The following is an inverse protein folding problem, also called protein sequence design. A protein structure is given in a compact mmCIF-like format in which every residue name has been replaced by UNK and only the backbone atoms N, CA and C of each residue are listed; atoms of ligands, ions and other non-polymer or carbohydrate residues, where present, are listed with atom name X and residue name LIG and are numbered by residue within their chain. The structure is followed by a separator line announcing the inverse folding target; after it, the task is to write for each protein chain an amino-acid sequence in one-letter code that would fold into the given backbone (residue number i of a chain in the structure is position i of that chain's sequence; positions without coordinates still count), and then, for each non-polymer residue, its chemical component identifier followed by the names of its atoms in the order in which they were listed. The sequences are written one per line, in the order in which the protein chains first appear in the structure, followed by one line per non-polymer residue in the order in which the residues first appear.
data_IF_523437839837
#
_entry.id   IF_523437839837
#
_cell.length_a   1.000
_cell.length_b   1.000
_cell.length_c   1.000
_cell.angle_alpha   90.00
_cell.angle_beta   90.00
_cell.angle_gamma   90.00
#
_symmetry.space_group_name_H-M   'P 1'
#
loop_
_entity.id
_entity.type
_entity.pdbx_description
1 polymer ?
#
# COMPACT_ATOMS: atom_id res chain seq x y z
N UNK A 1 -9.69 -32.18 6.19
CA UNK A 1 -7.93 -32.95 5.85
C UNK A 1 -7.77 -32.06 4.54
N UNK A 2 -7.42 -31.05 4.32
CA UNK A 2 -7.04 -30.51 3.25
C UNK A 2 -5.50 -30.86 3.18
N UNK A 3 -5.94 -30.76 1.46
CA UNK A 3 -4.56 -31.74 0.50
C UNK A 3 -3.69 -30.91 0.22
N UNK A 4 -2.53 -31.37 0.61
CA UNK A 4 -1.43 -30.91 0.55
C UNK A 4 -0.86 -29.88 -0.97
N UNK A 5 -1.44 -29.83 -1.59
CA UNK A 5 -1.71 -29.20 -2.90
C UNK A 5 -2.01 -27.37 -2.89
N UNK A 6 -2.96 -26.79 -1.51
CA UNK A 6 -3.36 -25.33 -1.83
C UNK A 6 -1.83 -24.62 -1.34
N UNK A 7 -1.99 -23.37 -1.75
CA UNK A 7 -0.90 -22.82 -1.21
C UNK A 7 -1.63 -22.26 0.00
N UNK A 8 -0.50 -21.89 1.06
CA UNK A 8 -1.35 -21.83 2.34
C UNK A 8 -0.63 -20.37 2.71
N UNK A 9 -1.39 -19.75 3.43
CA UNK A 9 -0.74 -17.93 3.79
C UNK A 9 -1.04 -17.77 4.99
N UNK A 10 0.31 -17.15 6.17
CA UNK A 10 0.41 -17.29 6.85
C UNK A 10 -0.01 -15.63 7.20
N UNK A 11 -0.18 -15.24 8.10
CA UNK A 11 -0.49 -13.97 8.58
C UNK A 11 0.23 -14.18 10.14
N UNK A 12 1.41 -13.53 10.34
CA UNK A 12 2.36 -13.24 11.88
C UNK A 12 2.69 -12.33 11.86
N UNK A 13 3.49 -11.77 12.68
CA UNK A 13 4.23 -10.84 13.46
C UNK A 13 5.44 -10.44 12.67
N UNK A 14 5.58 -9.55 12.43
CA UNK A 14 7.48 -8.59 11.39
C UNK A 14 8.59 -9.76 12.20
N UNK A 15 9.39 -10.02 11.82
CA UNK A 15 10.72 -10.28 12.30
C UNK A 15 11.63 -9.61 11.36
N UNK A 16 13.11 -9.45 12.08
CA UNK A 16 13.94 -8.43 11.80
C UNK A 16 14.67 -9.22 9.87
N UNK A 17 14.90 -10.30 10.01
CA UNK A 17 14.40 -11.24 8.71
C UNK A 17 13.76 -10.62 7.60
N UNK A 18 12.50 -10.08 7.44
CA UNK A 18 11.82 -9.79 6.88
C UNK A 18 12.32 -8.49 5.88
N UNK A 19 12.90 -7.97 7.26
CA UNK A 19 13.43 -6.50 6.35
C UNK A 19 13.69 -6.30 4.99
N UNK A 20 14.17 -6.70 4.59
CA UNK A 20 15.13 -7.01 3.01
C UNK A 20 13.65 -7.23 1.62
N UNK A 21 12.93 -8.20 2.61
CA UNK A 21 11.43 -8.58 1.60
C UNK A 21 10.03 -7.03 1.66
N UNK A 22 9.85 -6.40 3.38
CA UNK A 22 9.77 -5.85 3.20
C UNK A 22 9.95 -4.49 2.48
N UNK A 23 11.24 -3.64 1.92
CA UNK A 23 11.82 -3.14 1.28
C UNK A 23 11.02 -2.97 -0.02
N UNK A 24 11.54 -4.80 -0.84
CA UNK A 24 11.43 -4.68 -2.44
C UNK A 24 9.89 -4.45 -2.79
N UNK A 25 8.86 -4.98 -1.46
CA UNK A 25 7.31 -5.00 -1.70
C UNK A 25 6.84 -3.58 -2.12
N UNK A 26 7.67 -2.63 -1.08
CA UNK A 26 7.02 -1.48 -0.91
C UNK A 26 7.42 -0.35 -1.78
N UNK A 27 8.74 -0.67 -2.19
CA UNK A 27 9.61 0.02 -3.31
C UNK A 27 8.95 -0.16 -4.66
N UNK A 28 8.40 -1.63 -4.75
CA UNK A 28 7.60 -2.16 -5.98
C UNK A 28 6.44 -1.48 -6.36
N UNK A 29 5.62 -1.93 -4.69
CA UNK A 29 4.58 -1.02 -4.82
C UNK A 29 4.20 0.37 -5.25
N UNK A 30 5.34 1.28 -4.41
CA UNK A 30 5.30 2.47 -4.82
C UNK A 30 5.31 2.94 -6.14
N UNK A 31 6.46 2.33 -6.95
CA UNK A 31 6.82 2.42 -8.86
C UNK A 31 5.50 1.73 -9.11
N UNK A 32 4.85 1.37 -8.78
CA UNK A 32 3.19 0.79 -9.63
C UNK A 32 2.37 1.85 -10.05
N UNK A 33 2.43 2.98 -9.22
CA UNK A 33 1.36 3.67 -9.21
C UNK A 33 1.94 4.98 -10.32
N UNK A 34 3.31 5.05 -10.78
CA UNK A 34 3.74 5.75 -11.74
C UNK A 34 2.61 5.96 -13.15
N UNK A 35 2.24 4.93 -13.74
CA UNK A 35 2.22 4.87 -14.56
C UNK A 35 0.25 5.47 -14.52
N UNK A 36 -0.64 5.50 -13.55
CA UNK A 36 -1.48 6.15 -13.14
C UNK A 36 -1.28 7.53 -13.15
N UNK A 37 -0.26 7.75 -12.19
CA UNK A 37 0.31 9.44 -12.14
C UNK A 37 0.73 10.18 -13.35
N UNK A 38 1.41 9.50 -14.54
CA UNK A 38 1.37 9.91 -15.47
C UNK A 38 0.50 9.92 -16.45
N UNK A 39 -0.58 9.04 -16.81
CA UNK A 39 -1.45 9.43 -17.43
C UNK A 39 -2.53 10.46 -16.84
N UNK A 40 -2.72 10.44 -15.47
CA UNK A 40 -3.70 11.59 -14.73
C UNK A 40 -2.58 13.11 -15.11
N UNK A 41 -1.30 12.73 -14.95
CA UNK A 41 -0.86 14.22 -16.04
C UNK A 41 -0.85 14.76 -17.16
N UNK A 42 -0.87 13.44 -18.08
CA UNK A 42 -0.83 13.78 -19.64
C UNK A 42 -2.25 14.61 -19.72
N UNK A 43 -3.51 14.15 -18.92
CA UNK A 43 -5.39 14.86 -19.33
C UNK A 43 -5.21 15.74 -18.37
N UNK A 44 -4.25 16.62 -17.92
CA UNK A 44 -4.42 17.35 -17.05
C UNK A 44 -3.75 18.62 -17.53
N UNK A 45 -4.04 20.02 -17.25
CA UNK A 45 -3.14 20.95 -17.84
C UNK A 45 -1.45 21.42 -17.74
N UNK A 46 -0.83 19.99 -17.05
CA UNK A 46 0.49 19.93 -17.51
C UNK A 46 1.07 19.82 -18.48
N UNK A 47 0.75 18.70 -19.30
CA UNK A 47 0.96 18.76 -20.39
C UNK A 47 1.33 19.68 -21.69
N UNK A 48 -0.25 20.93 -21.62
CA UNK A 48 0.09 21.73 -22.59
C UNK A 48 1.34 22.87 -21.92
N UNK A 49 1.30 23.28 -21.02
CA UNK A 49 2.01 23.78 -19.81
C UNK A 49 3.59 23.55 -20.27
N UNK A 50 3.75 22.61 -19.74
CA UNK A 50 5.10 21.62 -20.48
C UNK A 50 5.99 21.63 -21.87
N UNK A 51 4.92 21.47 -22.62
CA UNK A 51 5.16 21.02 -24.19
C UNK A 51 5.01 22.87 -24.49
N UNK A 52 4.52 24.20 -24.22
CA UNK A 52 4.70 25.73 -24.50
C UNK A 52 5.84 25.89 -23.98
N UNK A 53 6.49 25.36 -23.13
CA UNK A 53 7.74 26.08 -22.27
C UNK A 53 8.73 25.10 -22.84
N UNK A 54 8.89 24.20 -23.56
CA UNK A 54 9.80 23.57 -24.11
C UNK A 54 9.63 23.86 -26.42
N UNK A 55 8.63 24.32 -26.54
CA UNK A 55 8.79 25.26 -27.49
C UNK A 55 9.30 26.37 -27.47
N UNK A 56 8.65 27.21 -26.69
CA UNK A 56 9.52 28.63 -26.07
C UNK A 56 11.01 28.91 -26.12
N UNK A 57 11.49 27.59 -25.02
CA UNK A 57 12.53 27.25 -25.39
C UNK A 57 13.76 26.95 -26.44
N UNK A 58 13.20 25.68 -27.27
CA UNK A 58 13.77 25.94 -28.64
C UNK A 58 13.76 27.18 -29.47
N UNK A 59 12.11 27.19 -29.57
CA UNK A 59 12.51 28.69 -30.61
C UNK A 59 13.45 29.98 -30.18
N UNK A 60 13.43 30.44 -28.70
CA UNK A 60 13.34 31.81 -28.41
C UNK A 60 15.19 31.45 -28.18
N UNK A 61 15.38 30.59 -26.98
CA UNK A 61 16.58 29.89 -26.25
C UNK A 61 17.34 29.64 -27.31
N UNK A 62 17.59 28.86 -28.37
CA UNK A 62 18.24 28.06 -28.81
C UNK A 62 18.36 28.73 -30.41
N UNK A 63 17.17 29.10 -30.87
CA UNK A 63 17.00 30.25 -32.16
C UNK A 63 16.45 28.52 -33.43
N UNK A 64 16.09 27.51 -32.93
CA UNK A 64 15.94 26.24 -33.63
C UNK A 64 14.41 26.76 -34.39
N UNK A 65 14.34 26.67 -35.80
CA UNK A 65 12.98 26.33 -36.88
C UNK A 65 12.00 26.20 -35.86
N UNK A 66 10.96 26.86 -36.23
CA UNK A 66 9.43 26.38 -35.64
C UNK A 66 9.13 24.84 -35.69
N UNK A 67 9.40 24.77 -37.08
CA UNK A 67 9.32 23.37 -37.60
C UNK A 67 9.46 22.19 -36.58
N UNK A 68 10.61 22.38 -36.34
CA UNK A 68 11.44 21.39 -35.18
C UNK A 68 10.91 21.75 -33.92
N UNK A 69 10.59 22.98 -33.62
CA UNK A 69 10.03 22.96 -32.09
C UNK A 69 8.14 22.12 -31.60
N UNK A 70 7.83 21.36 -32.80
CA UNK A 70 7.26 20.71 -32.80
C UNK A 70 7.00 19.79 -31.92
N UNK A 71 8.47 18.66 -32.32
CA UNK A 71 8.97 17.87 -31.21
C UNK A 71 9.25 18.44 -30.09
N UNK A 72 8.96 19.92 -29.58
CA UNK A 72 8.59 19.57 -28.20
C UNK A 72 7.63 19.06 -27.36
N UNK A 73 6.35 18.84 -27.90
CA UNK A 73 5.44 18.13 -27.51
C UNK A 73 5.71 16.44 -27.03
N UNK A 74 6.16 16.06 -28.07
CA UNK A 74 7.31 14.17 -27.32
C UNK A 74 8.13 14.44 -26.31
N UNK A 75 9.11 15.62 -26.63
CA UNK A 75 9.59 15.89 -25.41
C UNK A 75 9.34 16.25 -24.14
N UNK A 76 7.83 16.91 -24.17
CA UNK A 76 7.15 17.26 -23.04
C UNK A 76 6.70 16.00 -22.19
N UNK A 77 6.05 14.78 -22.75
CA UNK A 77 5.66 13.97 -22.82
C UNK A 77 6.99 13.00 -21.99
N UNK A 78 8.12 12.97 -22.46
CA UNK A 78 9.35 12.62 -21.93
C UNK A 78 9.49 12.90 -20.45
N UNK A 79 9.74 14.49 -20.65
CA UNK A 79 10.08 15.09 -19.62
C UNK A 79 8.96 15.08 -18.48
N UNK A 80 7.97 15.09 -18.54
CA UNK A 80 6.69 14.54 -17.48
C UNK A 80 6.87 13.27 -16.82
N UNK A 81 7.10 12.03 -17.55
CA UNK A 81 7.20 10.76 -17.15
C UNK A 81 8.76 10.86 -16.41
N UNK A 82 9.76 11.09 -16.56
CA UNK A 82 10.76 11.16 -16.48
C UNK A 82 10.75 11.92 -14.75
N UNK A 83 10.05 13.00 -14.72
CA UNK A 83 10.13 14.20 -13.26
C UNK A 83 9.07 12.69 -12.44
N UNK A 84 7.89 12.54 -12.90
CA UNK A 84 7.01 11.67 -12.03
C UNK A 84 7.95 10.33 -11.25
N UNK A 85 8.94 10.05 -12.67
CA UNK A 85 9.31 8.47 -12.16
C UNK A 85 10.68 8.43 -10.89
N UNK A 86 10.90 10.05 -11.54
CA UNK A 86 12.44 10.54 -9.70
C UNK A 86 11.52 10.30 -8.46
N UNK A 87 10.32 11.37 -8.48
CA UNK A 87 9.32 11.62 -8.10
C UNK A 87 9.02 10.39 -7.15
N UNK A 88 8.43 9.12 -7.74
CA UNK A 88 8.30 8.06 -6.98
C UNK A 88 9.69 7.06 -6.57
N UNK A 89 10.75 6.84 -7.08
CA UNK A 89 11.96 6.82 -6.88
C UNK A 89 12.36 7.14 -5.41
N UNK A 90 12.53 8.52 -5.44
CA UNK A 90 12.69 9.52 -3.91
C UNK A 90 12.02 8.85 -3.08
N UNK A 91 10.46 8.44 -3.17
CA UNK A 91 9.50 8.41 -2.40
C UNK A 91 9.59 6.77 -2.08
N UNK A 92 9.93 5.85 -3.15
CA UNK A 92 10.42 4.52 -2.98
C UNK A 92 11.62 4.81 -1.86
N UNK A 93 12.93 5.20 -1.77
CA UNK A 93 13.74 5.15 -0.92
C UNK A 93 13.44 5.94 0.08
N UNK A 94 12.64 6.82 0.44
CA UNK A 94 12.26 7.39 1.81
C UNK A 94 11.49 6.11 2.48
N UNK A 95 10.06 5.13 1.89
CA UNK A 95 9.49 3.97 2.33
C UNK A 95 10.31 3.28 2.85
N UNK A 96 11.34 3.20 2.13
CA UNK A 96 12.45 1.67 1.95
C UNK A 96 13.35 2.01 3.36
N UNK A 97 13.67 3.48 3.77
CA UNK A 97 14.54 3.90 4.97
C UNK A 97 13.13 3.52 6.06
N UNK A 98 12.35 3.88 5.85
CA UNK A 98 11.33 3.87 7.25
C UNK A 98 11.48 2.04 7.04
N UNK A 99 11.59 1.34 6.67
CA UNK A 99 11.16 -0.29 6.67
C UNK A 99 12.60 -0.71 7.11
N UNK A 100 13.49 0.09 7.07
CA UNK A 100 15.07 -0.38 7.79
C UNK A 100 14.93 -0.21 9.53
N UNK A 101 14.02 0.71 9.74
CA UNK A 101 13.67 1.82 11.09
C UNK A 101 12.26 0.67 11.58
N UNK A 102 11.67 -0.34 10.89
CA UNK A 102 10.78 -1.00 11.44
C UNK A 102 10.82 -1.15 12.94
N UNK A 103 11.46 -2.05 13.50
CA UNK A 103 11.79 -2.23 15.24
C UNK A 103 11.50 -0.76 15.87
N UNK A 104 12.41 0.43 14.95
CA UNK A 104 12.30 1.40 16.29
C UNK A 104 10.55 2.02 16.25
N UNK A 105 10.11 1.91 14.58
CA UNK A 105 9.25 2.90 14.47
C UNK A 105 7.67 2.30 15.38
N UNK A 106 7.22 0.87 15.11
CA UNK A 106 6.73 -0.07 15.30
C UNK A 106 6.55 -0.92 16.14
N UNK A 107 7.48 -1.31 16.49
CA UNK A 107 8.02 -2.83 17.80
C UNK A 107 8.29 -1.79 19.32
N UNK A 108 8.99 -0.80 19.17
CA UNK A 108 9.34 -0.02 20.30
C UNK A 108 8.25 -0.14 21.67
N UNK A 109 6.81 0.26 21.17
CA UNK A 109 5.75 0.44 22.19
C UNK A 109 4.85 -1.00 22.11
N UNK A 110 4.03 -1.07 22.61
CA UNK A 110 2.78 -2.43 22.96
C UNK A 110 1.35 -2.09 21.83
N UNK A 111 1.36 -0.55 22.12
CA UNK A 111 -0.11 -0.34 21.27
C UNK A 111 0.68 -0.40 19.39
N UNK A 112 1.32 -0.48 19.15
CA UNK A 112 1.95 -1.12 17.32
C UNK A 112 2.45 -1.85 17.43
N UNK A 113 2.50 -2.58 16.10
CA UNK A 113 2.20 -3.66 15.52
C UNK A 113 2.57 -3.61 13.75
N UNK A 114 3.45 -4.37 13.60
CA UNK A 114 3.83 -5.06 12.07
C UNK A 114 3.37 -6.29 11.74
N UNK A 115 2.49 -6.62 10.87
CA UNK A 115 2.13 -7.77 10.19
C UNK A 115 2.89 -8.10 8.53
N UNK A 116 3.21 -9.11 8.57
CA UNK A 116 3.58 -10.03 7.64
C UNK A 116 2.54 -10.85 6.64
N UNK A 117 2.57 -11.11 5.66
CA UNK A 117 1.86 -12.35 5.52
C UNK A 117 3.19 -13.08 4.43
N UNK A 118 3.11 -14.16 5.07
CA UNK A 118 4.27 -15.27 4.18
C UNK A 118 2.92 -16.54 3.73
N UNK A 119 3.55 -16.32 2.55
CA UNK A 119 3.01 -17.67 1.75
C UNK A 119 3.93 -18.99 1.84
N UNK A 120 3.56 -20.14 1.85
CA UNK A 120 3.95 -21.31 1.83
C UNK A 120 4.02 -22.01 0.43
N UNK A 121 4.89 -21.88 -0.30
CA UNK A 121 4.77 -23.00 -1.49
C UNK A 121 5.71 -24.30 -1.09
N UNK A 122 4.76 -25.24 -1.84
CA UNK A 122 5.99 -26.98 -2.18
C UNK A 122 7.24 -26.62 -2.82
N UNK A 123 8.01 -26.85 -2.58
CA UNK A 123 9.58 -26.60 -2.94
C UNK A 123 10.05 -27.21 -4.09
N UNK A 124 8.55 -28.15 -4.68
CA UNK A 124 8.77 -28.34 -6.19
C UNK A 124 7.98 -27.62 -7.09
N UNK A 125 7.33 -26.74 -6.51
CA UNK A 125 6.90 -25.91 -7.72
C UNK A 125 7.94 -24.86 -8.48
N UNK A 126 8.17 -25.20 -9.01
CA UNK A 126 8.32 -24.04 -10.43
C UNK A 126 8.55 -22.92 -10.58
N UNK A 127 9.14 -21.58 -10.86
CA UNK A 127 8.74 -20.02 -10.87
C UNK A 127 7.80 -20.05 -12.31
N UNK A 128 7.01 -21.34 -13.22
CA UNK A 128 5.95 -21.92 -13.70
C UNK A 128 4.95 -22.29 -13.10
N UNK A 129 4.88 -22.62 -12.14
CA UNK A 129 3.59 -23.00 -10.98
C UNK A 129 3.21 -21.55 -10.19
N UNK A 130 4.19 -20.46 -10.14
CA UNK A 130 3.42 -19.30 -9.67
C UNK A 130 3.40 -18.45 -10.85
N UNK A 131 3.51 -18.67 -12.16
CA UNK A 131 2.69 -18.17 -13.39
C UNK A 131 1.59 -18.90 -13.64
N UNK A 132 1.13 -20.32 -13.36
CA UNK A 132 0.18 -21.03 -13.83
C UNK A 132 -1.06 -20.52 -12.40
N UNK A 133 -0.26 -20.29 -11.84
CA UNK A 133 -1.08 -20.13 -10.41
C UNK A 133 -1.26 -18.94 -10.54
N UNK A 134 -1.09 -17.93 -11.38
CA UNK A 134 -1.77 -16.35 -11.99
C UNK A 134 -3.00 -16.87 -12.75
N UNK A 135 -2.96 -17.42 -13.43
CA UNK A 135 -3.93 -18.26 -14.62
C UNK A 135 -5.04 -18.79 -13.74
N UNK A 136 -5.04 -19.55 -12.68
CA UNK A 136 -5.78 -20.16 -11.84
C UNK A 136 -5.66 -19.49 -11.09
N UNK A 137 -7.37 -19.08 -10.41
CA UNK A 137 -7.78 -18.51 -9.51
C UNK A 137 -7.49 -19.34 -8.07
N UNK A 138 -6.36 -19.56 -7.77
CA UNK A 138 -6.47 -20.52 -6.72
C UNK A 138 -6.72 -19.76 -4.91
N UNK A 139 -7.34 -20.39 -4.58
CA UNK A 139 -7.77 -20.35 -3.31
C UNK A 139 -6.64 -20.57 -2.16
N UNK A 140 -6.29 -19.50 -1.39
CA UNK A 140 -5.52 -19.80 -0.58
C UNK A 140 -6.40 -20.39 0.93
N UNK A 141 -5.53 -21.48 1.85
CA UNK A 141 -5.73 -21.48 2.69
C UNK A 141 -4.96 -20.94 3.91
N UNK A 142 -5.97 -20.13 4.96
CA UNK A 142 -4.94 -18.87 5.26
C UNK A 142 -5.20 -19.67 6.67
N UNK A 143 -4.21 -19.64 7.26
CA UNK A 143 -3.65 -20.35 8.91
C UNK A 143 -2.99 -18.97 9.77
N UNK A 144 -3.25 -19.69 11.28
CA UNK A 144 -2.86 -18.39 12.00
C UNK A 144 -1.41 -18.56 12.23
N UNK A 145 -1.07 -18.19 13.40
CA UNK A 145 0.45 -18.06 13.59
C UNK A 145 0.93 -19.40 14.71
N UNK A 146 -0.02 -19.53 15.25
CA UNK A 146 -0.20 -20.99 16.32
C UNK A 146 -0.45 -22.21 15.70
N UNK A 147 -1.21 -21.92 14.46
CA UNK A 147 -1.65 -23.28 13.93
C UNK A 147 -0.33 -23.15 12.90
N UNK A 148 0.30 -22.65 12.24
CA UNK A 148 1.22 -22.78 11.60
C UNK A 148 2.62 -23.21 12.49
N UNK A 149 2.64 -22.50 13.98
CA UNK A 149 3.73 -23.24 14.91
C UNK A 149 3.34 -24.79 15.14
N UNK A 150 2.13 -25.03 15.29
CA UNK A 150 1.88 -26.72 15.84
C UNK A 150 2.16 -27.52 14.53
N UNK A 151 2.03 -27.09 13.23
CA UNK A 151 2.29 -28.12 11.83
C UNK A 151 3.81 -27.54 11.14
N UNK A 152 4.80 -27.08 11.89
CA UNK A 152 5.82 -26.77 11.16
C UNK A 152 6.96 -27.58 10.77
N UNK A 153 6.62 -28.90 11.39
CA UNK A 153 6.98 -30.09 11.63
C UNK A 153 6.55 -30.89 9.90
N UNK A 154 5.12 -30.45 9.32
CA UNK A 154 4.97 -30.60 8.22
C UNK A 154 5.25 -29.32 6.90
N UNK A 155 5.65 -28.05 7.49
CA UNK A 155 6.33 -27.38 6.68
C UNK A 155 7.46 -27.37 6.95
N UNK A 156 8.54 -28.04 7.43
CA UNK A 156 9.77 -27.79 6.86
C UNK A 156 10.36 -27.82 5.52
N UNK A 157 9.43 -28.63 4.33
CA UNK A 157 9.91 -28.70 3.00
C UNK A 157 9.19 -27.70 1.88
N UNK A 158 8.56 -26.66 2.99
CA UNK A 158 8.35 -25.65 2.27
C UNK A 158 8.97 -24.39 2.35
N UNK A 159 8.75 -23.86 0.71
CA UNK A 159 9.50 -22.37 0.46
C UNK A 159 8.83 -21.32 0.66
N UNK A 160 9.44 -20.17 1.64
CA UNK A 160 8.38 -19.21 2.57
C UNK A 160 9.27 -18.30 1.42
N UNK A 161 7.79 -17.46 1.55
CA UNK A 161 7.84 -16.31 0.81
C UNK A 161 7.05 -15.29 1.30
N UNK A 162 7.67 -14.21 1.74
CA UNK A 162 6.83 -12.39 2.83
C UNK A 162 6.23 -12.18 1.09
N UNK A 163 5.21 -11.77 1.21
CA UNK A 163 4.17 -11.64 -0.23
C UNK A 163 3.13 -10.68 0.19
N UNK A 164 3.26 -9.90 1.90
CA UNK A 164 2.21 -8.53 2.06
C UNK A 164 2.73 -7.99 3.24
N UNK A 165 2.24 -6.89 3.43
CA UNK A 165 2.72 -6.21 4.95
C UNK A 165 1.72 -5.20 5.29
N UNK A 166 2.13 -5.04 6.41
CA UNK A 166 0.79 -4.22 6.86
C UNK A 166 1.35 -3.60 8.17
N UNK A 167 1.44 -2.26 8.58
CA UNK A 167 1.96 -1.59 9.51
C UNK A 167 0.95 -0.79 10.74
N UNK A 168 0.49 -0.46 11.61
CA UNK A 168 0.20 0.13 12.68
C UNK A 168 0.94 0.81 13.73
N UNK A 169 0.59 2.25 13.80
CA UNK A 169 0.95 2.76 14.57
C UNK A 169 -0.05 3.82 15.28
N UNK A 170 0.40 4.37 16.58
CA UNK A 170 -0.45 5.16 17.26
C UNK A 170 -0.83 6.59 16.45
N UNK A 171 -1.59 7.01 16.24
CA UNK A 171 -2.61 8.33 15.65
C UNK A 171 -1.80 9.37 16.14
N UNK A 172 -0.85 10.70 14.86
CA UNK A 172 -0.83 11.47 15.80
C UNK A 172 -1.93 12.46 16.29
N UNK A 173 -3.20 12.30 15.51
CA UNK A 173 -4.31 13.70 16.17
C UNK A 173 -4.80 13.17 17.47
N UNK A 174 -4.14 12.71 17.85
CA UNK A 174 -4.36 12.33 19.43
C UNK A 174 -5.39 11.44 19.97
N UNK A 175 -5.96 10.83 21.11
CA UNK A 175 -6.44 9.79 21.29
C UNK A 175 -6.31 8.86 21.16
N UNK A 176 -7.06 7.79 21.38
CA UNK A 176 -6.89 5.82 20.93
C UNK A 176 -6.87 5.99 20.33
N UNK A 177 -6.25 6.34 19.06
CA UNK A 177 -6.50 6.21 17.60
C UNK A 177 -5.04 5.37 16.97
N UNK A 178 -5.74 4.48 16.05
CA UNK A 178 -4.55 3.27 15.05
C UNK A 178 -4.52 4.49 14.05
N UNK A 179 -3.09 4.24 13.45
CA UNK A 179 -3.05 5.15 12.25
C UNK A 179 -1.91 3.57 11.32
N UNK A 180 -3.19 2.83 10.28
CA UNK A 180 -3.24 2.25 9.44
C UNK A 180 -1.78 2.84 7.95
N UNK A 181 -0.60 1.79 8.13
CA UNK A 181 0.46 2.45 7.17
C UNK A 181 1.20 1.21 6.32
N UNK A 182 1.55 1.40 4.84
CA UNK A 182 2.46 0.52 4.46
C UNK A 182 1.43 -0.86 3.92
N UNK A 183 0.21 -0.83 3.73
CA UNK A 183 -0.53 -1.99 3.34
C UNK A 183 0.01 -2.15 1.66
N UNK A 184 0.72 -3.58 1.50
CA UNK A 184 0.80 -3.39 0.48
C UNK A 184 1.08 -5.23 0.83
N UNK A 185 0.54 -5.42 -1.12
CA UNK A 185 0.65 -6.90 -1.13
C UNK A 185 1.39 -6.87 -2.43
N UNK A 186 2.29 -7.71 -3.07
CA UNK A 186 3.05 -7.84 -4.14
C UNK A 186 1.91 -8.53 -5.15
N UNK A 187 1.90 -7.83 -6.12
CA UNK A 187 0.98 -8.24 -7.32
C UNK A 187 0.41 -9.58 -7.72
N UNK A 188 1.84 -10.34 -7.84
CA UNK A 188 1.24 -11.62 -8.28
C UNK A 188 0.03 -12.26 -6.91
N UNK A 189 0.45 -11.90 -6.26
CA UNK A 189 -0.28 -12.42 -4.84
C UNK A 189 -1.82 -11.97 -4.31
N UNK A 190 -2.57 -10.52 -5.59
CA UNK A 190 -3.21 -9.79 -5.40
C UNK A 190 -4.39 -10.55 -5.37
N UNK A 191 -5.85 -10.16 -4.76
CA UNK A 191 -7.07 -10.89 -5.50
C UNK A 191 -6.99 -12.14 -4.44
N UNK A 192 -6.47 -12.62 -3.83
CA UNK A 192 -6.69 -13.45 -3.17
C UNK A 192 -7.01 -13.75 -1.78
N UNK A 193 -7.15 -12.73 -1.14
CA UNK A 193 -7.80 -12.39 0.35
C UNK A 193 -6.93 -11.75 1.11
N UNK A 194 -5.00 -11.83 0.88
CA UNK A 194 -4.45 -11.85 1.58
C UNK A 194 -4.57 -10.08 2.54
N UNK A 195 -4.30 -9.11 1.61
CA UNK A 195 -4.85 -7.52 2.27
C UNK A 195 -5.90 -7.46 3.20
N UNK A 196 -6.96 -8.53 2.84
CA UNK A 196 -8.24 -8.57 3.98
C UNK A 196 -8.03 -9.06 4.97
N UNK A 197 -7.33 -10.10 4.95
CA UNK A 197 -6.71 -10.76 5.90
C UNK A 197 -5.96 -9.97 7.08
N UNK A 198 -4.68 -9.39 6.22
CA UNK A 198 -3.88 -8.37 6.96
C UNK A 198 -4.72 -7.07 7.73
N UNK A 199 -5.72 -6.90 7.33
CA UNK A 199 -6.75 -5.57 8.10
C UNK A 199 -7.28 -6.12 8.85
N UNK A 200 -8.12 -7.60 8.95
CA UNK A 200 -8.57 -8.00 9.91
C UNK A 200 -8.11 -8.36 11.12
N UNK A 201 -6.62 -8.80 10.93
CA UNK A 201 -5.88 -8.79 11.91
C UNK A 201 -5.13 -7.63 12.58
N UNK A 202 -5.23 -6.11 11.91
CA UNK A 202 -4.62 -5.19 12.59
C UNK A 202 -6.37 -4.45 13.09
N UNK A 203 -7.38 -4.77 12.81
CA UNK A 203 -8.82 -4.68 13.39
C UNK A 203 -8.73 -5.21 15.07
N UNK A 204 -8.79 -6.43 14.84
CA UNK A 204 -8.22 -7.29 16.18
C UNK A 204 -7.51 -6.77 17.34
N UNK A 205 -6.27 -6.52 17.05
CA UNK A 205 -5.56 -6.32 17.45
C UNK A 205 -5.95 -4.66 18.24
N UNK A 206 -6.38 -4.04 17.11
CA UNK A 206 -6.70 -2.30 17.76
C UNK A 206 -8.50 -2.69 18.20
N UNK A 207 -9.10 -3.34 18.46
CA UNK A 207 -9.83 -4.00 19.23
C UNK A 207 -9.72 -4.34 20.63
N UNK A 208 -9.00 -5.58 20.28
CA UNK A 208 -7.76 -5.85 22.22
C UNK A 208 -7.28 -4.73 22.48
N UNK A 209 -6.91 -3.92 22.20
CA UNK A 209 -6.13 -2.94 22.93
C UNK A 209 -6.52 -1.79 23.00
N UNK A 210 -7.87 -1.52 22.96
CA UNK A 210 -8.85 -0.65 23.24
C UNK A 210 -8.52 1.07 22.35
N UNK A 211 -8.68 0.54 21.15
CA UNK A 211 -8.26 1.37 20.16
C UNK A 211 -9.59 2.24 19.66
N UNK A 212 -10.14 3.54 20.24
CA UNK A 212 -11.53 4.30 19.52
C UNK A 212 -11.96 3.81 18.07
N UNK A 213 -10.50 4.00 17.01
CA UNK A 213 -10.57 4.41 16.11
C UNK A 213 -9.55 3.97 15.27
N UNK A 214 -9.45 3.70 13.84
CA UNK A 214 -8.64 3.11 12.66
C UNK A 214 -8.50 4.43 12.07
N UNK A 215 -7.44 4.65 11.50
CA UNK A 215 -7.26 5.96 10.40
C UNK A 215 -6.10 5.47 9.26
N UNK A 216 -6.76 5.82 8.23
CA UNK A 216 -5.52 5.10 6.99
C UNK A 216 -5.79 6.52 5.73
N UNK A 217 -4.75 6.68 5.38
CA UNK A 217 -4.74 7.38 3.90
C UNK A 217 -4.22 6.93 2.73
N UNK A 218 -5.30 7.06 1.90
CA UNK A 218 -5.21 7.05 0.71
C UNK A 218 -5.69 8.07 -1.16
N UNK A 219 -4.75 7.71 -1.82
CA UNK A 219 -4.95 8.53 -3.02
C UNK A 219 -5.63 8.46 -3.49
N UNK A 220 -6.30 9.73 -5.20
CA UNK A 220 -7.43 8.71 -5.66
C UNK A 220 -6.94 7.48 -6.96
N UNK A 221 -5.38 6.96 -6.97
CA UNK A 221 -4.81 6.27 -7.60
C UNK A 221 -5.14 5.38 -7.44
N UNK A 222 -4.99 4.93 -6.23
CA UNK A 222 -5.32 3.78 -5.08
C UNK A 222 -6.89 3.15 -5.33
N UNK A 223 -7.24 3.21 -6.38
CA UNK A 223 -8.56 2.56 -6.83
C UNK A 223 -9.15 1.44 -6.29
N UNK A 224 -8.40 0.41 -6.12
CA UNK A 224 -8.74 -1.16 -5.93
C UNK A 224 -8.42 -0.79 -4.37
N UNK A 225 -7.54 -0.37 -3.30
CA UNK A 225 -7.79 -0.25 -2.18
C UNK A 225 -8.56 0.39 -1.42
N UNK A 226 -9.04 1.16 -2.13
CA UNK A 226 -10.64 2.22 -1.47
C UNK A 226 -11.51 1.30 -1.37
N UNK A 227 -11.95 0.26 -2.61
CA UNK A 227 -12.70 -0.70 -2.73
C UNK A 227 -12.47 -1.21 -1.78
N UNK A 228 -11.21 -2.53 -1.24
CA UNK A 228 -11.39 -2.83 -0.33
C UNK A 228 -11.68 -2.47 1.58
N UNK A 229 -11.34 -0.96 1.43
CA UNK A 229 -11.48 -0.18 2.56
C UNK A 229 -12.79 0.22 3.39
N UNK A 230 -13.50 0.13 1.90
CA UNK A 230 -15.38 0.66 1.76
C UNK A 230 -16.25 -0.67 2.02
N UNK A 231 -15.42 -2.10 1.11
CA UNK A 231 -15.60 -3.31 1.75
C UNK A 231 -15.67 -3.68 3.23
N UNK A 232 -15.13 -3.08 4.21
CA UNK A 232 -14.44 -3.20 5.57
C UNK A 232 -15.07 -2.24 6.59
N UNK A 233 -16.23 -1.63 5.74
CA UNK A 233 -16.71 -0.69 6.87
C UNK A 233 -16.15 1.11 6.86
N UNK A 234 -14.55 0.98 6.23
CA UNK A 234 -14.12 2.12 6.19
C UNK A 234 -15.06 3.17 5.55
N UNK A 235 -14.81 4.25 6.36
CA UNK A 235 -15.96 5.28 5.42
C UNK A 235 -14.57 7.06 5.51
N UNK A 236 -15.21 7.68 4.93
CA UNK A 236 -14.10 9.26 4.49
C UNK A 236 -15.09 9.64 5.35
N UNK A 237 -13.60 10.22 5.92
CA UNK A 237 -14.21 11.60 6.98
C UNK A 237 -14.05 13.10 6.09
N UNK A 238 -12.17 13.00 5.99
CA UNK A 238 -11.86 14.13 4.75
C UNK A 238 -11.09 13.62 3.94
N UNK A 239 -11.10 14.81 2.92
CA UNK A 239 -10.72 14.75 1.42
C UNK A 239 -9.76 16.12 1.92
N UNK A 240 -8.18 16.10 2.00
CA UNK A 240 -7.58 16.85 1.36
C UNK A 240 -7.05 16.85 -0.05
N UNK A 241 -6.75 18.50 -0.14
CA UNK A 241 -5.85 18.21 -1.76
C UNK A 241 -4.35 18.54 -1.78
N UNK A 242 -3.59 17.41 -2.16
CA UNK A 242 -2.15 18.14 -2.06
C UNK A 242 -1.85 18.53 -3.61
N UNK A 243 -1.05 19.59 -4.04
CA UNK A 243 -0.59 20.05 -5.04
C UNK A 243 0.64 19.23 -5.12
N UNK A 244 0.55 18.18 -6.78
CA UNK A 244 1.99 17.76 -7.05
C UNK A 244 2.30 18.65 -8.33
N UNK A 245 3.12 19.03 -8.38
CA UNK A 245 3.37 19.84 -9.85
C UNK A 245 2.40 20.54 -10.37
N UNK A 246 1.43 21.45 -9.59
CA UNK A 246 0.40 22.15 -10.25
C UNK A 246 -1.25 21.16 -10.48
N UNK A 247 -0.72 19.85 -9.92
CA UNK A 247 -1.82 18.67 -10.26
C UNK A 247 -2.38 18.39 -8.75
N UNK A 248 -3.94 18.85 -8.61
CA UNK A 248 -4.34 18.66 -7.02
C UNK A 248 -4.76 16.85 -7.42
N UNK A 249 -4.04 16.70 -6.18
CA UNK A 249 -4.61 15.35 -5.80
C UNK A 249 -5.20 15.42 -4.64
N UNK A 250 -6.39 14.46 -4.80
CA UNK A 250 -6.93 14.64 -3.43
C UNK A 250 -6.44 12.99 -2.80
N UNK A 251 -6.59 13.81 -1.59
CA UNK A 251 -6.08 12.28 -0.24
C UNK A 251 -7.14 12.06 0.89
N UNK A 252 -7.51 11.31 0.73
CA UNK A 252 -8.94 10.40 1.32
C UNK A 252 -8.53 9.73 2.89
N UNK A 253 -8.69 10.39 3.30
CA UNK A 253 -8.54 9.79 4.87
C UNK A 253 -9.83 8.77 5.71
N UNK A 254 -9.47 8.24 5.21
CA UNK A 254 -10.56 6.60 5.34
C UNK A 254 -10.55 6.50 7.38
N UNK A 255 -11.64 6.27 7.89
CA UNK A 255 -11.56 5.86 9.73
C UNK A 255 -12.54 4.63 9.25
N UNK A 256 -12.29 3.71 10.43
CA UNK A 256 -13.27 2.67 11.25
C UNK A 256 -13.19 2.92 12.52
N UNK A 257 -14.52 3.22 13.12
CA UNK A 257 -14.73 3.09 14.52
C UNK A 257 -14.79 1.59 14.91
N UNK A 258 -13.47 1.32 15.91
CA UNK A 258 -13.39 0.22 16.52
C UNK A 258 -14.18 -0.45 17.84
N UNK A 259 -14.39 0.95 18.64
CA UNK A 259 -15.21 0.96 19.35
C UNK A 259 -16.76 1.92 19.38
N UNK A 260 -17.59 1.04 19.59
CA UNK A 260 -19.15 2.18 19.34
C UNK A 260 -19.18 3.26 19.18
N UNK A 261 -19.19 4.36 19.17
CA UNK A 261 -19.56 5.96 19.71
C UNK A 261 -20.18 5.92 21.32
N UNK A 262 -19.30 6.47 21.73
CA UNK A 262 -20.37 6.85 23.26
C UNK A 262 -21.84 7.71 22.44
N UNK A 263 -22.67 6.57 22.87
CA UNK A 263 -23.80 7.35 22.67
C UNK A 263 -23.91 8.69 23.55
N UNK A 264 -24.48 9.61 23.02
CA UNK A 264 -24.79 11.21 23.74
C UNK A 264 -25.44 11.18 25.24
N UNK A 265 -24.29 11.13 26.20
CA UNK A 265 -24.46 10.88 27.66
C UNK A 265 -25.04 12.20 28.18
N UNK A 266 -25.23 13.16 26.95
CA UNK A 266 -25.83 14.90 27.30
C UNK A 266 -27.06 14.83 27.83
N UNK A 267 -28.08 13.95 27.62
CA UNK A 267 -30.07 14.34 27.96
C UNK A 267 -30.30 13.46 28.87
N UNK A 268 -29.62 12.91 30.17
CA UNK A 268 -30.39 12.24 31.01
C UNK A 268 -29.73 13.56 32.26
N UNK A 269 -29.39 14.44 32.46
CA UNK A 269 -29.14 15.13 33.56
C UNK A 269 -29.83 16.54 33.40
N UNK A 270 -30.85 16.66 33.31
CA UNK A 270 -31.48 17.83 33.18
C UNK A 270 -32.95 17.85 33.12
N UNK A 271 -33.30 16.80 34.34
CA UNK A 271 -35.05 16.80 34.63
C UNK A 271 -35.17 16.72 36.19
#
# INVERSE_FOLDING_TARGET
MASIGAPVCVVRRYKPEDTAAAQDIMAKTVMETVSDYFWSAIFTEVLPQVALLTIAFSYIGLGVPFYFCLLGIPTAIVIIYAVIWLAHMSKALEVGQEMTNIPRLFLEHPDRCFWVAEVLECSEASELDSFMNKMKKVEYHFMSEEESSAREAELRGTRRHVVGLLGLTKSMRGGMKGWLRHLAVKKAYRRRGIAQRLLDEAIHFSTEHCLDEIELVATECHHKARELFYKKGFEVQHTYFKYYFNVQQPLYIFSLPVRPPKAELSEISSS
#
